data_IF_458081097376
#
_entry.id   IF_458081097376
#
_cell.length_a   1.000
_cell.length_b   1.000
_cell.length_c   1.000
_cell.angle_alpha   90.00
_cell.angle_beta   90.00
_cell.angle_gamma   90.00
#
_symmetry.space_group_name_H-M   'P 1'
#
loop_
_entity.id
_entity.type
_entity.pdbx_description
1 polymer ?
#
# COMPACT_ATOMS: atom_id res chain seq x y z
N UNK A 1 -12.48 -10.37 25.14
CA UNK A 1 -13.66 -9.91 23.65
C UNK A 1 -12.84 -10.03 22.51
N UNK A 2 -12.62 -11.27 21.72
CA UNK A 2 -11.59 -11.05 20.38
C UNK A 2 -11.90 -9.88 19.28
N UNK A 3 -10.95 -8.85 19.49
CA UNK A 3 -11.26 -7.95 18.45
C UNK A 3 -11.25 -8.41 17.09
N UNK A 4 -12.82 -8.34 16.94
CA UNK A 4 -12.86 -8.54 14.87
C UNK A 4 -11.57 -7.81 14.20
N UNK A 5 -10.61 -8.50 13.99
CA UNK A 5 -9.47 -7.58 13.71
C UNK A 5 -9.39 -7.50 12.14
N UNK A 6 -9.94 -6.60 11.42
CA UNK A 6 -10.14 -6.32 10.14
C UNK A 6 -8.97 -6.96 9.61
N UNK A 7 -9.36 -7.88 8.38
CA UNK A 7 -8.21 -8.45 7.90
C UNK A 7 -7.54 -7.74 6.48
N UNK A 8 -8.08 -6.67 6.59
CA UNK A 8 -6.92 -5.70 5.95
C UNK A 8 -5.90 -4.55 6.88
N UNK A 9 -6.25 -4.48 8.28
CA UNK A 9 -5.32 -4.22 9.18
C UNK A 9 -3.91 -4.55 8.87
N UNK A 10 -3.55 -5.56 8.87
CA UNK A 10 -2.52 -6.21 8.51
C UNK A 10 -1.13 -6.05 7.07
N UNK A 11 -2.49 -5.68 6.62
CA UNK A 11 -1.88 -5.65 4.93
C UNK A 11 -0.95 -3.87 5.00
N UNK A 12 -2.45 -3.14 5.62
CA UNK A 12 -1.56 -1.68 5.91
C UNK A 12 -0.79 -1.90 6.91
N UNK A 13 -0.51 -1.74 7.80
CA UNK A 13 0.31 -2.12 8.64
C UNK A 13 1.61 -2.80 8.21
N UNK A 14 1.56 -3.31 7.43
CA UNK A 14 2.69 -3.91 6.93
C UNK A 14 3.37 -3.19 5.41
N UNK A 15 2.19 -2.53 4.53
CA UNK A 15 2.31 -1.69 3.79
C UNK A 15 2.98 -0.41 4.30
N UNK A 16 2.59 0.39 5.57
CA UNK A 16 2.82 1.78 6.18
C UNK A 16 4.33 1.26 6.53
N UNK A 17 4.92 -0.05 6.93
CA UNK A 17 5.90 0.16 7.19
C UNK A 17 7.14 -0.08 6.38
N UNK A 18 6.81 -0.22 4.85
CA UNK A 18 7.86 0.27 3.95
C UNK A 18 8.68 2.22 3.98
N UNK A 19 10.01 1.86 3.78
CA UNK A 19 10.60 3.04 4.08
C UNK A 19 9.54 3.71 2.44
N UNK A 20 9.79 4.91 2.73
CA UNK A 20 9.23 6.20 1.63
C UNK A 20 7.57 5.64 1.16
N UNK A 21 6.63 4.90 1.81
CA UNK A 21 5.78 4.68 1.34
C UNK A 21 4.75 5.71 2.71
N UNK A 22 3.85 5.92 1.47
CA UNK A 22 2.82 7.15 1.87
C UNK A 22 1.67 7.08 1.70
N UNK A 23 0.59 6.85 3.04
CA UNK A 23 -1.01 5.87 3.17
C UNK A 23 -1.91 7.52 2.52
N UNK A 24 -2.61 7.08 1.76
CA UNK A 24 -3.47 8.31 1.00
C UNK A 24 -4.63 7.61 1.23
N UNK A 25 -5.54 8.32 1.05
CA UNK A 25 -7.26 7.93 0.44
C UNK A 25 -7.23 8.65 -1.21
N UNK A 26 -8.41 7.50 -1.84
CA UNK A 26 -8.55 7.98 -2.90
C UNK A 26 -10.27 7.59 -3.24
N UNK A 27 -11.01 8.20 -3.34
CA UNK A 27 -12.66 8.40 -3.70
C UNK A 27 -13.56 7.96 -2.40
N UNK A 28 -13.19 6.17 -2.04
CA UNK A 28 -13.41 5.55 -0.88
C UNK A 28 -12.40 4.11 -0.46
N UNK A 29 -11.04 4.48 -1.00
CA UNK A 29 -10.38 3.26 -0.72
C UNK A 29 -8.95 3.94 -0.31
N UNK A 30 -8.81 3.42 0.85
CA UNK A 30 -7.09 3.82 1.50
C UNK A 30 -5.68 3.03 0.02
N UNK A 31 -4.99 4.22 -0.32
CA UNK A 31 -3.99 3.83 -1.37
C UNK A 31 -2.98 3.87 -0.67
N UNK A 32 -1.76 3.04 -0.87
CA UNK A 32 -0.47 3.42 -0.83
C UNK A 32 0.41 3.65 -1.91
N UNK A 33 1.27 4.76 -1.72
CA UNK A 33 1.99 5.14 -2.86
C UNK A 33 3.41 5.27 -2.44
N UNK A 34 4.38 5.30 -3.37
CA UNK A 34 5.80 5.39 -2.89
C UNK A 34 6.18 6.23 -3.89
N UNK A 35 6.68 7.38 -3.45
CA UNK A 35 7.53 8.76 -4.47
C UNK A 35 6.25 8.75 -5.42
N UNK A 36 5.97 8.63 -6.48
CA UNK A 36 4.75 9.39 -7.85
C UNK A 36 3.83 8.20 -7.89
N UNK A 37 4.76 7.19 -7.51
CA UNK A 37 3.43 5.63 -8.36
C UNK A 37 2.84 4.52 -7.02
N UNK A 38 1.70 4.50 -7.33
CA UNK A 38 0.85 4.08 -6.35
C UNK A 38 1.06 2.39 -6.60
N UNK A 39 0.88 1.22 -5.77
CA UNK A 39 1.78 -0.29 -5.61
C UNK A 39 0.40 -1.02 -4.62
N UNK A 40 -0.57 -0.42 -3.74
CA UNK A 40 -1.50 -1.03 -3.04
C UNK A 40 -2.61 0.08 -3.13
N UNK A 41 -4.20 -0.62 -3.14
CA UNK A 41 -5.59 0.05 -3.06
C UNK A 41 -6.19 -0.43 -2.05
N UNK A 42 -6.46 -0.70 -0.57
CA UNK A 42 -7.50 -1.19 -0.17
C UNK A 42 -8.48 -0.56 0.16
N UNK A 43 -9.91 -1.49 -0.22
CA UNK A 43 -10.91 -0.66 0.45
C UNK A 43 -12.33 -1.85 0.71
N UNK A 44 -13.33 -1.23 0.96
CA UNK A 44 -13.94 -1.35 1.20
C UNK A 44 -14.99 -2.48 0.00
N UNK A 45 -15.24 -3.84 -0.16
CA UNK A 45 -15.71 -4.26 -1.46
C UNK A 45 -17.10 -3.99 -1.60
N UNK A 46 -17.87 -4.31 -2.64
CA UNK A 46 -19.07 -3.93 -3.49
C UNK A 46 -20.44 -4.27 -1.83
N UNK A 47 -20.87 -2.99 -1.94
CA UNK A 47 -21.92 -3.12 -0.59
C UNK A 47 -21.18 -2.80 0.52
N UNK A 48 -20.61 -2.47 0.71
CA UNK A 48 -19.47 -2.38 2.13
C UNK A 48 -19.46 -4.04 2.94
N UNK A 49 -19.96 -4.95 1.66
CA UNK A 49 -19.42 -6.69 2.30
C UNK A 49 -18.19 -6.93 2.22
N UNK A 50 -17.64 -7.35 2.55
CA UNK A 50 -16.25 -8.03 2.23
C UNK A 50 -15.01 -6.55 2.37
N UNK A 51 -13.66 -6.86 1.77
CA UNK A 51 -13.00 -5.87 1.03
C UNK A 51 -12.04 -6.58 0.07
N UNK A 52 -11.94 -5.46 -0.89
CA UNK A 52 -10.81 -5.90 -1.61
C UNK A 52 -9.31 -4.73 -1.69
N UNK A 53 -8.18 -5.36 -2.25
CA UNK A 53 -7.19 -5.44 -2.44
C UNK A 53 -6.37 -5.40 -3.67
N UNK A 54 -6.09 -4.02 -3.95
CA UNK A 54 -5.27 -4.07 -5.69
C UNK A 54 -3.86 -3.76 -5.45
N UNK A 55 -2.98 -4.94 -5.84
CA UNK A 55 -1.85 -5.16 -5.74
C UNK A 55 -1.17 -4.91 -7.58
N UNK A 56 0.06 -4.03 -7.86
CA UNK A 56 0.23 -3.74 -8.79
C UNK A 56 1.89 -5.26 -8.77
N UNK A 57 1.55 -6.04 -9.58
CA UNK A 57 2.31 -6.81 -10.42
C UNK A 57 2.85 -6.69 -11.29
N UNK A 58 4.20 -7.39 -11.66
CA UNK A 58 4.84 -7.40 -13.03
C UNK A 58 5.27 -8.82 -13.20
N UNK A 59 6.22 -9.58 -12.34
CA UNK A 59 6.76 -10.83 -12.81
C UNK A 59 5.78 -12.20 -12.22
N UNK A 60 4.72 -11.55 -11.00
CA UNK A 60 4.21 -12.45 -10.47
C UNK A 60 2.81 -12.33 -10.89
N UNK A 61 2.43 -12.07 -12.31
CA UNK A 61 1.36 -11.76 -12.77
C UNK A 61 0.54 -12.91 -13.19
N UNK A 62 1.80 -14.09 -13.94
CA UNK A 62 1.56 -15.44 -14.15
C UNK A 62 0.76 -16.22 -13.10
N UNK A 63 1.51 -15.74 -12.18
CA UNK A 63 0.77 -16.98 -11.00
C UNK A 63 -0.16 -16.06 -10.58
N UNK A 64 -0.29 -15.05 -10.51
CA UNK A 64 -1.80 -14.36 -10.02
C UNK A 64 -2.73 -15.02 -11.20
N UNK A 65 -2.60 -15.17 -12.63
CA UNK A 65 -3.41 -15.44 -13.54
C UNK A 65 -3.99 -16.88 -12.98
N UNK A 66 -3.15 -17.71 -13.17
CA UNK A 66 -3.28 -19.28 -12.11
C UNK A 66 -4.63 -18.61 -11.00
N UNK A 67 -3.96 -18.70 -10.10
CA UNK A 67 -5.34 -18.26 -9.05
C UNK A 67 -6.30 -17.49 -9.49
N UNK A 68 -6.23 -16.54 -10.32
CA UNK A 68 -7.71 -16.18 -11.12
C UNK A 68 -8.30 -17.10 -11.80
N UNK A 69 -7.69 -17.81 -12.36
CA UNK A 69 -8.40 -19.46 -13.06
C UNK A 69 -9.25 -20.52 -12.23
N UNK A 70 -8.32 -20.22 -11.22
CA UNK A 70 -8.81 -21.44 -9.91
C UNK A 70 -9.83 -20.67 -9.13
N UNK A 71 -9.73 -19.41 -9.02
CA UNK A 71 -10.63 -18.84 -7.85
C UNK A 71 -11.31 -17.39 -8.12
N UNK A 72 -11.86 -17.32 -9.95
CA UNK A 72 -11.72 -16.04 -10.33
C UNK A 72 -12.86 -15.14 -9.23
N UNK A 73 -13.78 -15.59 -8.51
CA UNK A 73 -14.29 -14.95 -7.45
C UNK A 73 -13.24 -14.16 -6.36
N UNK A 74 -12.42 -14.73 -6.18
CA UNK A 74 -11.67 -13.82 -5.29
C UNK A 74 -10.02 -13.11 -5.57
N UNK A 75 -9.90 -13.77 -6.79
CA UNK A 75 -8.74 -12.96 -7.96
C UNK A 75 -9.10 -12.44 -9.21
N UNK A 76 -8.62 -11.03 -9.35
CA UNK A 76 -9.29 -11.07 -10.64
C UNK A 76 -8.00 -10.27 -11.36
N UNK A 77 -7.91 -10.18 -12.59
CA UNK A 77 -6.36 -9.85 -13.03
C UNK A 77 -6.64 -8.84 -14.11
N UNK A 78 -5.92 -7.71 -13.84
CA UNK A 78 -6.82 -6.42 -14.49
C UNK A 78 -5.59 -6.45 -16.12
N UNK A 79 -5.60 -6.11 -17.22
CA UNK A 79 -4.92 -6.01 -18.45
C UNK A 79 -3.24 -5.03 -18.20
N UNK A 80 -3.45 -4.23 -17.09
CA UNK A 80 -2.59 -3.22 -16.76
C UNK A 80 -1.62 -3.64 -16.08
N UNK A 81 -1.51 -5.14 -15.28
CA UNK A 81 -0.79 -5.31 -14.50
C UNK A 81 -1.02 -5.37 -12.78
N UNK A 82 -2.21 -5.58 -12.78
CA UNK A 82 -3.23 -4.40 -11.46
C UNK A 82 -3.37 -6.01 -11.28
N UNK A 83 -3.40 -6.72 -10.00
CA UNK A 83 -4.09 -7.73 -9.06
C UNK A 83 -5.07 -7.50 -8.71
N UNK A 84 -6.70 -7.48 -8.70
CA UNK A 84 -7.53 -7.36 -7.38
C UNK A 84 -8.04 -8.36 -6.85
N UNK A 85 -7.92 -8.53 -5.55
CA UNK A 85 -8.08 -9.56 -4.70
C UNK A 85 -9.44 -9.39 -3.92
N UNK A 86 -10.09 -9.88 -3.73
CA UNK A 86 -11.48 -10.20 -2.85
C UNK A 86 -11.65 -10.67 -2.29
N UNK A 87 -12.25 -10.64 -0.83
CA UNK A 87 -11.51 -11.38 0.79
C UNK A 87 -12.58 -10.84 1.28
N UNK A 88 -12.70 -11.80 2.84
CA UNK A 88 -13.85 -11.45 3.61
C UNK A 88 -13.06 -11.11 5.38
N UNK A 89 -13.46 -10.73 6.58
CA UNK A 89 -13.13 -11.31 7.41
C UNK A 89 -12.63 -12.73 7.50
N UNK A 90 -14.03 -13.48 7.38
CA UNK A 90 -14.44 -14.58 7.40
C UNK A 90 -13.96 -15.65 6.48
N UNK A 91 -13.33 -15.10 5.25
CA UNK A 91 -11.80 -15.82 4.40
C UNK A 91 -11.20 -14.96 4.22
N UNK A 92 -10.42 -14.56 4.69
CA UNK A 92 -8.91 -13.83 4.83
C UNK A 92 -7.91 -14.31 3.53
N UNK A 93 -7.65 -13.37 2.94
CA UNK A 93 -6.58 -13.54 2.20
C UNK A 93 -5.17 -14.15 3.02
N UNK A 94 -4.34 -15.44 2.14
CA UNK A 94 -3.30 -15.83 2.88
C UNK A 94 -2.07 -14.99 2.87
N UNK A 95 -1.37 -14.94 4.35
CA UNK A 95 -0.62 -13.78 4.75
C UNK A 95 0.13 -14.11 3.92
N UNK A 96 1.01 -15.41 3.42
CA UNK A 96 2.37 -15.62 1.96
C UNK A 96 1.48 -15.08 0.69
N UNK A 97 0.98 -14.95 0.61
CA UNK A 97 0.36 -14.81 -0.90
C UNK A 97 0.42 -12.86 -0.88
N UNK A 98 -0.33 -12.75 -0.13
CA UNK A 98 -0.71 -11.00 -0.06
C UNK A 98 0.64 -10.07 0.32
N UNK A 99 1.83 -11.09 1.49
CA UNK A 99 2.53 -10.32 1.59
C UNK A 99 3.97 -10.14 0.81
N UNK A 100 3.94 -11.37 0.17
CA UNK A 100 4.34 -12.02 -1.60
C UNK A 100 5.14 -10.79 -2.62
N UNK A 101 2.83 -10.54 -2.63
CA UNK A 101 2.55 -9.10 -3.98
C UNK A 101 3.03 -8.48 -3.00
N UNK A 102 3.01 -7.84 -2.32
CA UNK A 102 2.99 -6.36 -1.21
C UNK A 102 4.41 -5.83 -1.38
N UNK A 103 5.43 -7.05 -1.05
CA UNK A 103 7.35 -7.04 -1.45
C UNK A 103 6.99 -6.63 -3.05
N UNK A 104 6.63 -7.50 -3.82
CA UNK A 104 6.86 -7.26 -5.12
C UNK A 104 6.42 -5.83 -5.75
N UNK A 105 4.95 -5.61 -5.51
CA UNK A 105 4.86 -4.46 -5.99
C UNK A 105 5.33 -3.27 -5.40
N UNK A 106 5.94 -2.93 -4.27
CA UNK A 106 6.66 -2.32 -3.54
C UNK A 106 8.33 -2.07 -4.34
N UNK A 107 8.93 -3.64 -4.74
CA UNK A 107 9.94 -3.75 -5.46
C UNK A 107 9.71 -2.95 -7.25
N UNK A 108 8.74 -3.54 -7.40
CA UNK A 108 8.32 -2.76 -8.95
C UNK A 108 8.41 -1.46 -8.79
N UNK A 109 7.37 -0.64 -7.85
CA UNK A 109 7.83 0.95 -8.00
C UNK A 109 8.61 1.43 -7.35
N UNK A 110 9.64 0.85 -6.48
CA UNK A 110 10.97 1.45 -5.98
C UNK A 110 12.10 0.97 -7.45
N UNK A 111 11.65 0.20 -7.88
CA UNK A 111 12.56 -0.08 -9.30
C UNK A 111 12.11 1.15 -10.88
N UNK A 112 10.89 1.25 -10.63
CA UNK A 112 10.64 1.83 -12.09
C UNK A 112 11.18 3.48 -11.84
N UNK A 113 11.85 4.04 -10.66
CA UNK A 113 12.51 5.05 -10.29
C UNK A 113 14.01 4.52 -9.83
N UNK A 114 14.75 4.74 -10.42
CA UNK A 114 16.18 4.19 -9.54
C UNK A 114 16.58 4.69 -8.05
N UNK A 115 17.88 4.31 -7.49
CA UNK A 115 17.64 4.77 -5.90
C UNK A 115 17.97 6.23 -5.92
N UNK A 116 17.50 6.63 -5.19
CA UNK A 116 17.39 8.23 -4.72
C UNK A 116 17.87 7.40 -2.88
N UNK A 117 19.01 6.89 -2.60
CA UNK A 117 19.84 6.82 -1.25
C UNK A 117 19.50 7.94 -0.54
N UNK A 118 18.95 8.26 0.50
CA UNK A 118 18.84 8.89 1.85
C UNK A 118 17.75 10.24 1.95
N UNK A 119 17.08 9.85 3.12
CA UNK A 119 17.22 10.65 4.19
C UNK A 119 16.82 9.64 5.39
N UNK A 120 18.86 9.83 6.07
CA UNK A 120 18.68 9.16 7.34
C UNK A 120 18.05 9.60 8.13
N UNK A 121 17.81 8.75 9.45
CA UNK A 121 17.16 9.51 11.22
C UNK A 121 17.55 10.65 11.19
N UNK A 122 16.59 11.34 12.35
CA UNK A 122 17.26 12.04 13.10
C UNK A 122 15.83 12.88 13.72
N UNK A 123 15.32 12.68 15.09
CA UNK A 123 15.08 13.08 16.20
C UNK A 123 15.49 14.75 16.27
N UNK A 124 14.35 15.14 16.74
CA UNK A 124 14.46 16.62 17.78
C UNK A 124 15.21 17.73 17.36
N UNK A 125 14.29 18.77 17.92
CA UNK A 125 15.15 20.30 18.53
C UNK A 125 14.51 21.43 17.19
N UNK A 126 13.83 22.21 17.55
CA UNK A 126 13.29 23.90 17.44
C UNK A 126 14.36 23.98 18.57
N UNK A 127 15.66 25.41 17.85
CA UNK A 127 15.68 26.33 18.58
C UNK A 127 15.87 27.13 17.51
N UNK A 128 14.88 28.59 17.85
CA UNK A 128 15.41 29.86 18.26
C UNK A 128 16.70 30.45 17.13
N UNK A 129 15.91 32.00 16.85
CA UNK A 129 16.92 33.42 16.24
C UNK A 129 16.62 33.50 14.97
N UNK A 130 16.45 35.09 14.47
CA UNK A 130 16.94 36.19 14.79
C UNK A 130 16.86 37.36 14.07
N UNK A 131 15.84 38.39 14.99
CA UNK A 131 16.20 39.75 14.44
C UNK A 131 16.06 40.30 13.12
N UNK A 132 15.17 41.29 13.05
CA UNK A 132 15.34 42.77 12.53
C UNK A 132 14.70 43.83 13.17
N UNK A 133 15.54 44.99 13.52
CA UNK A 133 16.55 46.04 12.88
C UNK A 133 15.39 46.61 12.54
N UNK A 134 14.92 47.80 13.23
CA UNK A 134 15.36 49.12 12.98
C UNK A 134 14.57 49.92 12.27
N UNK A 135 13.69 51.25 12.30
CA UNK A 135 13.11 52.44 11.65
C UNK A 135 13.30 53.35 13.09
N UNK A 136 14.09 54.88 12.35
CA UNK A 136 14.22 55.92 13.31
C UNK A 136 13.19 56.48 13.75
N UNK A 137 12.66 57.59 14.64
CA UNK A 137 12.64 58.52 15.28
C UNK A 137 12.56 59.00 16.42
#
# INVERSE_FOLDING_TARGET
MASKADPTQPIRDMAASFPDAVTGTSCNQTSFKVGKNSFLFIGPGAKGQGFKAMFKLNASMDKARELSVKDPDRYEVGSTGWVTARFTADKPLAKTIWQKWLKESYGVCCGSTGPKKAAKKTKKKTPAKRKKKQSPT
#
